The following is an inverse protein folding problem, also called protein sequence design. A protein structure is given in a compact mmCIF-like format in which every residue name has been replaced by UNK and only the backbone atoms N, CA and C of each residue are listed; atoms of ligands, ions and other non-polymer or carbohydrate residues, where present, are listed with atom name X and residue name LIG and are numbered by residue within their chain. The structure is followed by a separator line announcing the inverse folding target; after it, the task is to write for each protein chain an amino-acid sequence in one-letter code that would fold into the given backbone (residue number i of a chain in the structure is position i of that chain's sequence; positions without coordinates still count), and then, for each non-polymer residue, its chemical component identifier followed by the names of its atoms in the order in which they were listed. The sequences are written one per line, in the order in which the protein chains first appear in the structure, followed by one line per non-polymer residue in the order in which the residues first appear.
data_IF_912596199415
#
_entry.id   IF_912596199415
#
_cell.length_a   1.000
_cell.length_b   1.000
_cell.length_c   1.000
_cell.angle_alpha   90.00
_cell.angle_beta   90.00
_cell.angle_gamma   90.00
#
_symmetry.space_group_name_H-M   'P 1'
#
loop_
_entity.id
_entity.type
_entity.pdbx_description
1 polymer ?
#
# COMPACT_ATOMS: atom_id res chain seq x y z
N UNK A 1 -1.44 11.34 2.22
CA UNK A 1 -1.41 11.33 1.35
C UNK A 1 -0.73 10.58 0.55
N UNK A 2 -1.37 9.93 -0.26
CA UNK A 2 -0.59 8.42 -0.72
C UNK A 2 -0.09 9.41 -2.22
N UNK A 3 0.96 8.46 -2.82
CA UNK A 3 1.33 8.75 -4.24
C UNK A 3 1.64 8.00 -5.42
N UNK A 4 1.37 7.92 -6.37
CA UNK A 4 1.93 6.92 -7.47
C UNK A 4 3.32 6.57 -7.17
N UNK A 5 3.27 4.94 -7.20
CA UNK A 5 4.55 4.80 -6.72
C UNK A 5 5.12 4.28 -5.64
N UNK A 6 4.43 4.72 -4.87
CA UNK A 6 4.09 4.62 -3.22
C UNK A 6 3.78 2.72 -2.97
N UNK A 7 4.99 2.90 -1.79
CA UNK A 7 4.48 1.09 -1.21
C UNK A 7 3.84 1.22 -0.44
N UNK A 8 2.84 0.63 -0.32
CA UNK A 8 1.59 0.62 0.73
C UNK A 8 1.03 -1.03 0.80
N UNK A 9 1.16 -1.25 2.39
CA UNK A 9 0.15 -1.82 3.13
C UNK A 9 -1.20 -1.44 3.21
N UNK A 10 -2.17 -2.68 3.25
CA UNK A 10 -3.71 -2.70 3.45
C UNK A 10 -3.74 -3.22 4.75
N UNK A 11 -4.73 -2.47 5.88
CA UNK A 11 -4.63 -2.34 7.00
C UNK A 11 -6.23 -3.09 7.14
N UNK A 12 -6.07 -4.65 7.59
CA UNK A 12 -7.49 -5.36 7.98
C UNK A 12 -7.82 -5.23 9.44
N UNK A 13 -9.10 -5.06 9.57
CA UNK A 13 -9.27 -5.39 11.16
C UNK A 13 -9.88 -6.67 11.63
N UNK A 14 -8.78 -7.41 10.93
CA UNK A 14 -9.70 -9.20 10.60
C UNK A 14 -8.45 -9.39 11.50
N UNK A 15 -8.56 -10.23 12.74
CA UNK A 15 -7.80 -10.71 12.91
C UNK A 15 -6.93 -12.02 12.62
N UNK A 16 -5.78 -12.55 11.86
CA UNK A 16 -5.54 -13.60 11.41
C UNK A 16 -5.68 -13.67 9.57
N UNK A 17 -5.86 -12.39 9.70
CA UNK A 17 -5.88 -12.18 7.66
C UNK A 17 -4.49 -11.27 7.62
N UNK A 18 -4.04 -11.99 6.50
CA UNK A 18 -2.35 -11.57 6.56
C UNK A 18 -3.09 -9.98 5.68
N UNK A 19 -2.40 -9.23 5.97
CA UNK A 19 -2.07 -7.71 5.60
C UNK A 19 -1.12 -7.87 4.13
N UNK A 20 -2.02 -6.88 2.74
CA UNK A 20 -1.72 -7.28 1.97
C UNK A 20 -0.84 -5.83 1.54
N UNK A 21 0.36 -6.52 0.58
CA UNK A 21 1.28 -5.33 0.54
C UNK A 21 1.79 -5.25 -1.03
N UNK A 22 1.44 -3.91 -1.76
CA UNK A 22 1.11 -3.15 -3.18
C UNK A 22 2.16 -1.81 -3.11
N UNK A 23 1.76 -1.47 -4.61
CA UNK A 23 2.19 -0.29 -5.00
C UNK A 23 1.23 0.54 -5.54
N UNK A 24 1.04 1.90 -4.97
CA UNK A 24 -0.06 2.28 -5.55
C UNK A 24 0.35 3.17 -7.28
N UNK A 25 -0.51 2.68 -7.95
CA UNK A 25 -0.73 2.91 -9.78
C UNK A 25 -1.20 4.02 -10.12
N UNK A 26 -2.32 4.93 -9.01
CA UNK A 26 -3.01 5.85 -9.54
C UNK A 26 -3.36 6.71 -8.28
N UNK A 27 -3.84 7.51 -8.06
CA UNK A 27 -4.80 8.31 -6.89
C UNK A 27 -5.77 9.41 -7.80
N UNK A 28 -6.99 8.89 -7.86
CA UNK A 28 -8.37 9.76 -8.55
C UNK A 28 -9.18 9.80 -7.32
N UNK A 29 -9.36 11.04 -7.00
CA UNK A 29 -10.04 11.80 -5.88
C UNK A 29 -9.87 10.86 -4.46
N UNK A 30 -11.05 9.65 -3.92
CA UNK A 30 -10.83 8.87 -3.09
C UNK A 30 -10.77 7.72 -3.42
N UNK A 31 -10.47 7.38 -4.23
CA UNK A 31 -9.60 6.47 -5.10
C UNK A 31 -8.40 6.08 -5.55
N UNK A 32 -8.11 4.87 -4.96
CA UNK A 32 -6.94 4.57 -5.09
C UNK A 32 -6.40 3.19 -6.00
N UNK A 33 -5.77 3.36 -7.32
CA UNK A 33 -5.35 2.00 -7.67
C UNK A 33 -4.41 1.71 -6.98
N UNK A 34 -4.00 -0.11 -6.51
CA UNK A 34 -3.09 -0.77 -6.29
C UNK A 34 -2.75 -1.34 -6.97
N UNK A 35 -1.12 -1.70 -7.45
CA UNK A 35 -0.89 -3.38 -7.98
C UNK A 35 -0.15 -4.08 -6.85
N UNK A 36 -0.89 -5.11 -6.03
CA UNK A 36 -0.35 -6.14 -5.06
C UNK A 36 0.65 -7.02 -5.64
N UNK A 37 1.31 -7.13 -4.41
CA UNK A 37 2.67 -8.25 -4.61
C UNK A 37 2.32 -9.90 -5.43
N UNK A 38 1.16 -10.03 -5.26
CA UNK A 38 0.53 -11.34 -6.69
C UNK A 38 0.17 -11.51 -7.62
N UNK A 39 0.71 -9.89 -7.90
CA UNK A 39 0.27 -9.25 -9.39
C UNK A 39 -1.22 -8.73 -9.57
N UNK A 40 -2.26 -8.73 -8.57
CA UNK A 40 -3.53 -8.52 -9.06
C UNK A 40 -3.41 -6.75 -8.57
N UNK A 41 -4.41 -6.00 -9.52
CA UNK A 41 -4.99 -4.55 -9.82
C UNK A 41 -6.40 -4.55 -8.68
N UNK A 42 -6.35 -3.56 -7.65
CA UNK A 42 -7.39 -3.22 -7.26
C UNK A 42 -7.40 -2.15 -7.06
N UNK A 43 -8.97 -1.40 -7.76
CA UNK A 43 -9.41 0.23 -7.38
C UNK A 43 -10.02 -0.35 -5.72
N UNK A 44 -9.50 0.98 -4.71
CA UNK A 44 -10.11 1.25 -3.80
C UNK A 44 -10.59 2.26 -3.27
N UNK A 45 -11.64 2.50 -2.77
CA UNK A 45 -12.62 3.59 -2.08
C UNK A 45 -12.27 3.49 -0.64
N UNK A 46 -11.98 4.37 0.00
CA UNK A 46 -12.08 4.52 1.25
C UNK A 46 -11.12 3.65 2.05
N UNK A 47 -10.23 2.52 1.25
CA UNK A 47 -9.80 1.81 2.06
C UNK A 47 -8.20 2.29 2.89
N UNK A 48 -7.98 1.36 4.23
CA UNK A 48 -7.31 1.92 5.26
C UNK A 48 -5.84 1.53 4.27
N UNK A 49 -4.94 2.07 3.71
CA UNK A 49 -3.78 2.32 3.30
C UNK A 49 -2.50 3.08 3.87
N UNK A 50 -1.49 2.52 4.08
CA UNK A 50 -0.56 3.00 4.82
C UNK A 50 0.75 2.60 3.67
N UNK A 51 1.62 3.97 4.21
CA UNK A 51 2.90 3.68 3.25
C UNK A 51 3.77 2.70 4.10
N UNK A 52 4.23 1.89 3.47
CA UNK A 52 5.55 1.32 4.16
C UNK A 52 6.51 1.68 3.89
N UNK A 53 7.13 3.13 4.93
CA UNK A 53 8.29 3.71 4.64
C UNK A 53 9.61 2.28 4.61
N UNK A 54 10.22 2.49 3.50
CA UNK A 54 11.57 1.69 3.50
C UNK A 54 12.45 2.26 5.02
N UNK A 55 12.55 1.23 5.73
CA UNK A 55 13.85 2.04 6.85
C UNK A 55 14.88 1.95 5.78
N UNK A 56 15.04 3.66 5.73
CA UNK A 56 16.10 3.93 5.27
C UNK A 56 17.02 2.95 5.84
N UNK A 57 18.56 2.39 4.91
CA UNK A 57 19.02 1.04 5.37
C UNK A 57 20.29 1.93 6.01
N UNK A 58 20.18 1.43 7.68
CA UNK A 58 21.25 2.20 8.32
C UNK A 58 22.44 1.49 7.77
N UNK A 59 22.94 2.90 7.74
CA UNK A 59 24.17 2.85 7.08
C UNK A 59 25.42 2.62 8.22
N UNK A 60 25.78 1.16 8.33
CA UNK A 60 26.85 0.64 9.39
C UNK A 60 28.07 1.61 8.86
N UNK A 61 28.25 2.68 10.10
CA UNK A 61 29.14 3.16 10.13
C UNK A 61 30.06 3.14 11.46
#
# INVERSE_FOLDING_TARGET
MLRKGQRVTELTKKVGQRPRTGVVLDVHDDTVEVRWDNGHVSSLTGALLRPVQKESAAKPT
#
